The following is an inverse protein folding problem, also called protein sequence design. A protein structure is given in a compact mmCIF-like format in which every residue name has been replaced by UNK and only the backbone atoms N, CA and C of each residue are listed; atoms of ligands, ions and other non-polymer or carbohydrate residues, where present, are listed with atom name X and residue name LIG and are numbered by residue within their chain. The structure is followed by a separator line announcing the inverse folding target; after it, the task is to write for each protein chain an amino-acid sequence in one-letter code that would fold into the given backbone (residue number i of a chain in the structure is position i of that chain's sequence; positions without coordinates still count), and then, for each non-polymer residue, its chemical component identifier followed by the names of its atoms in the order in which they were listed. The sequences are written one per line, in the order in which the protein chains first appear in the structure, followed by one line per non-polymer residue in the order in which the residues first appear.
data_IF_369701827872
#
_entry.id   IF_369701827872
#
_cell.length_a   1.000
_cell.length_b   1.000
_cell.length_c   1.000
_cell.angle_alpha   90.00
_cell.angle_beta   90.00
_cell.angle_gamma   90.00
#
_symmetry.space_group_name_H-M   'P 1'
#
loop_
_entity.id
_entity.type
_entity.pdbx_description
1 polymer ?
#
# COMPACT_ATOMS: atom_id res chain seq x y z
N UNK A 1 -63.78 51.76 36.83
CA UNK A 1 -62.70 51.74 35.81
C UNK A 1 -61.60 52.72 36.43
N UNK A 2 -60.51 52.33 36.03
CA UNK A 2 -59.76 51.91 35.16
C UNK A 2 -59.46 50.86 36.39
N UNK A 3 -57.97 49.73 36.21
CA UNK A 3 -57.02 49.80 35.51
C UNK A 3 -56.05 47.72 35.57
N UNK A 4 -55.88 47.53 34.66
CA UNK A 4 -55.60 46.42 34.21
C UNK A 4 -54.00 46.14 35.15
N UNK A 5 -53.87 44.92 35.67
CA UNK A 5 -52.58 44.85 35.84
C UNK A 5 -52.49 43.13 35.49
N UNK A 6 -51.77 43.50 34.50
CA UNK A 6 -51.26 42.20 33.77
C UNK A 6 -50.28 41.28 34.35
N UNK A 7 -50.71 39.92 35.00
CA UNK A 7 -49.73 38.98 35.29
C UNK A 7 -48.74 38.25 34.53
N UNK A 8 -47.65 38.41 34.48
CA UNK A 8 -46.74 37.91 33.58
C UNK A 8 -46.73 36.30 33.58
N UNK A 9 -46.32 35.75 33.24
CA UNK A 9 -45.79 34.24 32.06
C UNK A 9 -44.79 34.03 33.15
N UNK A 10 -44.77 32.58 33.67
CA UNK A 10 -43.92 31.79 33.73
C UNK A 10 -43.64 30.80 34.08
N UNK A 11 -43.46 30.34 32.80
CA UNK A 11 -43.81 28.72 32.16
C UNK A 11 -42.17 28.17 32.60
N UNK A 12 -42.05 27.13 33.92
CA UNK A 12 -41.15 26.36 34.28
C UNK A 12 -40.83 25.40 33.41
N UNK A 13 -39.61 25.56 32.57
CA UNK A 13 -38.99 24.44 31.68
C UNK A 13 -37.64 23.69 32.00
N UNK A 14 -37.79 22.36 33.00
CA UNK A 14 -37.13 21.41 33.31
C UNK A 14 -36.06 21.26 32.50
N UNK A 15 -34.64 20.82 33.06
CA UNK A 15 -33.12 21.22 31.96
C UNK A 15 -33.11 19.93 31.49
N UNK A 16 -32.53 19.82 30.21
CA UNK A 16 -32.17 18.72 29.59
C UNK A 16 -30.88 18.61 30.03
N UNK A 17 -30.44 18.01 30.63
CA UNK A 17 -29.21 17.64 30.91
C UNK A 17 -28.33 17.00 30.00
N UNK A 18 -27.51 17.79 29.47
CA UNK A 18 -26.44 17.22 28.37
C UNK A 18 -25.89 16.51 29.14
N UNK A 19 -25.81 14.87 28.35
CA UNK A 19 -24.77 13.79 28.60
C UNK A 19 -23.83 14.24 27.06
N UNK A 20 -22.48 15.17 27.78
CA UNK A 20 -21.32 15.25 27.38
C UNK A 20 -21.02 13.58 27.39
N UNK A 21 -21.33 12.64 27.08
CA UNK A 21 -20.43 11.31 26.77
C UNK A 21 -19.18 11.71 25.54
N UNK A 22 -18.08 12.18 26.44
CA UNK A 22 -16.58 11.75 25.94
C UNK A 22 -16.56 10.77 24.61
N UNK A 23 -17.09 11.34 23.13
CA UNK A 23 -16.53 10.13 22.40
C UNK A 23 -15.43 10.88 22.12
N UNK A 24 -14.32 9.68 22.85
CA UNK A 24 -12.92 9.33 22.23
C UNK A 24 -12.67 8.10 21.00
N UNK A 25 -13.32 9.06 20.06
CA UNK A 25 -13.13 8.29 18.48
C UNK A 25 -11.38 8.74 18.55
N UNK A 26 -10.62 7.80 19.42
CA UNK A 26 -9.18 7.53 19.24
C UNK A 26 -9.21 6.94 17.96
N UNK A 27 -9.15 6.77 16.78
CA UNK A 27 -8.92 6.88 15.77
C UNK A 27 -7.48 6.98 15.60
N UNK A 28 -6.49 5.76 15.94
CA UNK A 28 -5.18 5.70 16.32
C UNK A 28 -4.49 5.59 14.98
N UNK A 29 -4.50 6.87 14.29
CA UNK A 29 -3.78 6.95 13.08
C UNK A 29 -2.22 6.92 13.13
N UNK A 30 -1.86 5.98 13.01
CA UNK A 30 -0.33 5.70 12.90
C UNK A 30 0.33 7.29 12.16
N UNK A 31 0.87 7.86 11.94
CA UNK A 31 1.93 8.74 11.31
C UNK A 31 2.24 7.90 10.32
N UNK A 32 2.05 8.80 9.12
CA UNK A 32 2.84 7.96 7.67
C UNK A 32 3.67 7.12 7.64
N UNK A 33 3.42 5.83 7.40
CA UNK A 33 5.03 5.37 6.90
C UNK A 33 6.16 5.86 6.36
N UNK A 34 7.47 6.10 7.09
CA UNK A 34 8.43 6.51 5.77
C UNK A 34 9.42 5.81 6.04
N UNK A 35 10.27 5.60 4.59
CA UNK A 35 10.96 4.23 4.61
C UNK A 35 12.33 4.72 5.11
N UNK A 36 13.21 3.92 5.28
CA UNK A 36 14.50 4.06 5.83
C UNK A 36 15.37 3.51 4.98
N UNK A 37 15.24 2.47 4.47
CA UNK A 37 16.56 1.85 3.16
C UNK A 37 17.14 3.09 2.50
N UNK A 38 18.25 2.53 2.25
CA UNK A 38 19.11 3.20 1.27
C UNK A 38 19.44 2.52 -0.32
N UNK A 39 18.65 2.88 -1.04
CA UNK A 39 18.34 2.26 -2.28
C UNK A 39 19.84 2.64 -3.25
N UNK A 40 20.02 1.87 -3.65
CA UNK A 40 20.85 2.05 -5.01
C UNK A 40 20.14 1.30 -6.32
N UNK A 41 19.94 2.88 -7.07
CA UNK A 41 18.75 2.72 -8.45
C UNK A 41 19.21 1.71 -9.14
N UNK A 42 20.28 1.69 -9.81
CA UNK A 42 21.39 0.85 -10.93
C UNK A 42 20.71 -0.28 -10.12
N UNK A 43 21.22 -0.41 -9.23
CA UNK A 43 21.04 -2.63 -8.69
C UNK A 43 19.08 -2.32 -8.50
N UNK A 44 18.69 -1.39 -8.29
CA UNK A 44 17.09 -1.84 -8.09
C UNK A 44 16.54 -1.89 -9.19
N UNK A 45 16.80 -1.60 -10.38
CA UNK A 45 16.42 -1.24 -12.01
C UNK A 45 16.18 -3.38 -12.26
N UNK A 46 15.81 -2.98 -13.62
CA UNK A 46 14.88 -4.46 -14.16
C UNK A 46 13.51 -5.07 -13.66
N UNK A 47 13.59 -6.62 -13.48
CA UNK A 47 12.43 -6.74 -13.45
C UNK A 47 12.37 -7.53 -11.82
N UNK A 48 11.15 -7.87 -11.10
CA UNK A 48 11.20 -8.11 -9.94
C UNK A 48 9.56 -8.30 -9.85
N UNK A 49 9.62 -9.87 -9.88
CA UNK A 49 7.93 -10.51 -8.83
C UNK A 49 7.53 -10.02 -8.19
N UNK A 50 6.34 -10.12 -8.10
CA UNK A 50 5.70 -10.28 -7.23
C UNK A 50 5.37 -11.17 -6.57
N UNK A 51 6.00 -11.61 -5.08
CA UNK A 51 5.69 -13.05 -4.72
C UNK A 51 4.38 -12.87 -3.81
N UNK A 52 4.01 -11.96 -3.24
CA UNK A 52 2.98 -11.53 -2.21
C UNK A 52 2.35 -10.27 -2.42
N UNK A 53 1.02 -9.75 -1.92
CA UNK A 53 0.83 -8.37 -2.18
C UNK A 53 -0.48 -8.53 -0.93
N UNK A 54 -0.55 -7.30 -0.48
CA UNK A 54 -2.22 -6.97 0.27
C UNK A 54 -3.17 -6.55 -0.73
N UNK A 55 -4.11 -7.75 -1.31
CA UNK A 55 -4.80 -7.00 -2.48
C UNK A 55 -5.56 -6.12 -2.20
N UNK A 56 -5.71 -5.34 -3.33
CA UNK A 56 -6.38 -4.09 -3.61
C UNK A 56 -7.06 -4.89 -5.28
N UNK A 57 -8.40 -3.66 -5.27
CA UNK A 57 -9.08 -3.81 -6.17
C UNK A 57 -8.95 -3.79 -7.59
N UNK A 58 -7.29 -3.22 -8.01
CA UNK A 58 -6.57 -3.10 -9.48
C UNK A 58 -5.37 -4.22 -9.37
N UNK A 59 -5.20 -4.80 -8.55
CA UNK A 59 -4.54 -6.21 -8.46
C UNK A 59 -4.93 -7.36 -7.89
N UNK A 60 -6.17 -7.64 -7.48
CA UNK A 60 -6.58 -8.90 -6.94
C UNK A 60 -7.26 -9.88 -8.15
N UNK A 61 -6.59 -11.16 -8.15
CA UNK A 61 -6.77 -12.33 -9.03
C UNK A 61 -5.97 -12.17 -10.19
N UNK A 62 -5.05 -11.36 -10.39
CA UNK A 62 -4.12 -11.12 -11.45
C UNK A 62 -3.17 -12.25 -11.14
N UNK A 63 -2.44 -12.72 -11.93
CA UNK A 63 -1.38 -14.08 -12.18
C UNK A 63 -0.07 -13.32 -12.42
N UNK A 64 0.94 -13.91 -12.51
CA UNK A 64 2.27 -13.93 -13.13
C UNK A 64 2.69 -12.38 -13.34
N UNK A 65 2.25 -11.58 -12.06
CA UNK A 65 2.59 -10.36 -11.84
C UNK A 65 4.11 -9.98 -11.99
N UNK A 66 4.73 -8.51 -12.41
CA UNK A 66 6.09 -8.27 -12.12
C UNK A 66 6.03 -7.10 -12.60
N UNK A 67 6.64 -6.08 -11.49
CA UNK A 67 7.23 -4.66 -12.00
C UNK A 67 8.83 -4.56 -12.53
N UNK A 68 8.84 -4.00 -13.92
CA UNK A 68 9.48 -3.52 -14.26
C UNK A 68 10.16 -2.10 -14.44
N UNK A 69 11.31 -2.07 -13.61
CA UNK A 69 11.86 0.00 -13.56
C UNK A 69 13.00 -0.05 -14.33
N UNK A 70 12.83 1.21 -15.12
CA UNK A 70 14.33 1.74 -16.10
C UNK A 70 14.53 2.88 -15.58
N UNK A 71 15.43 3.32 -15.44
CA UNK A 71 16.44 4.42 -15.17
C UNK A 71 16.27 5.23 -16.27
N UNK A 72 15.95 6.60 -16.20
CA UNK A 72 15.90 7.40 -17.90
C UNK A 72 16.74 8.71 -17.24
N UNK A 73 17.56 9.01 -18.49
CA UNK A 73 18.54 10.02 -18.22
C UNK A 73 18.05 11.30 -17.59
N UNK A 74 16.98 11.19 -17.54
CA UNK A 74 16.34 12.67 -16.45
C UNK A 74 15.99 12.24 -15.07
N UNK A 75 16.87 11.07 -14.69
CA UNK A 75 16.71 10.99 -13.51
C UNK A 75 15.25 10.10 -13.13
N UNK A 76 14.16 10.18 -13.97
CA UNK A 76 13.16 9.68 -13.82
C UNK A 76 12.86 8.15 -13.72
N UNK A 77 11.82 7.55 -13.03
CA UNK A 77 11.72 5.63 -13.56
C UNK A 77 10.54 5.32 -14.30
N UNK A 78 10.92 4.53 -15.63
CA UNK A 78 10.07 4.03 -15.74
C UNK A 78 9.70 2.75 -15.58
N UNK A 79 8.28 2.64 -14.76
CA UNK A 79 7.28 1.68 -14.16
C UNK A 79 6.47 1.29 -14.93
N UNK A 80 6.74 -0.52 -15.30
CA UNK A 80 5.89 -0.93 -16.54
C UNK A 80 5.40 -2.31 -15.09
N UNK A 81 4.32 -2.45 -14.80
CA UNK A 81 3.48 -3.34 -14.21
C UNK A 81 2.91 -4.42 -14.88
N UNK A 82 3.45 -5.72 -15.05
CA UNK A 82 2.98 -6.78 -16.16
C UNK A 82 2.05 -7.30 -15.48
N UNK A 83 0.98 -7.98 -16.17
CA UNK A 83 0.48 -8.96 -15.46
C UNK A 83 -0.58 -10.01 -16.17
N UNK A 84 -1.35 -11.18 -15.65
CA UNK A 84 -2.05 -11.89 -16.81
C UNK A 84 -3.39 -11.67 -15.65
N UNK A 85 -4.67 -12.14 -16.58
CA UNK A 85 -6.04 -12.13 -15.63
C UNK A 85 -6.01 -14.43 -15.41
N UNK A 86 -5.34 -14.66 -15.97
CA UNK A 86 -5.15 -16.26 -15.50
C UNK A 86 -4.29 -16.52 -16.70
N UNK A 87 -3.67 -17.87 -16.19
CA UNK A 87 -2.14 -18.21 -17.09
C UNK A 87 -2.57 -18.56 -18.46
N UNK A 88 -3.83 -18.50 -18.93
CA UNK A 88 -4.25 -18.82 -20.55
C UNK A 88 -4.99 -17.61 -21.18
N UNK A 89 -4.56 -16.40 -20.40
CA UNK A 89 -4.90 -15.29 -21.21
C UNK A 89 -3.50 -14.53 -21.36
N UNK A 90 -3.38 -13.34 -22.14
CA UNK A 90 -2.82 -12.40 -22.29
C UNK A 90 -1.90 -11.38 -21.84
N UNK A 91 -0.55 -11.30 -21.70
CA UNK A 91 -0.21 -10.49 -20.87
C UNK A 91 -0.64 -9.24 -21.40
N UNK A 92 -1.33 -8.50 -20.18
CA UNK A 92 -1.69 -6.94 -19.75
C UNK A 92 0.06 -5.87 -19.59
N UNK A 93 -0.50 -4.75 -19.65
CA UNK A 93 0.72 -3.79 -18.58
C UNK A 93 -0.16 -2.56 -18.77
N UNK A 94 0.23 -2.48 -17.68
CA UNK A 94 0.26 -0.52 -17.14
C UNK A 94 1.67 -0.25 -16.78
N UNK A 95 1.37 1.31 -17.58
CA UNK A 95 2.81 2.25 -17.05
C UNK A 95 2.33 3.37 -16.98
N UNK A 96 3.73 3.70 -16.07
CA UNK A 96 3.41 4.81 -15.04
C UNK A 96 4.91 5.43 -15.30
N UNK A 97 5.17 6.36 -14.16
CA UNK A 97 6.48 7.53 -14.76
C UNK A 97 6.66 7.62 -12.92
N UNK A 98 7.79 7.04 -12.31
CA UNK A 98 8.05 7.24 -11.15
C UNK A 98 9.09 8.01 -10.85
N UNK A 99 9.00 9.11 -9.35
CA UNK A 99 10.49 10.35 -9.36
C UNK A 99 10.49 9.78 -8.15
N UNK A 100 11.66 9.65 -7.39
CA UNK A 100 12.06 9.33 -5.94
C UNK A 100 12.10 10.90 -5.68
N UNK A 101 11.21 10.75 -4.04
CA UNK A 101 11.21 12.48 -3.22
C UNK A 101 12.67 12.16 -2.48
N UNK A 102 13.77 13.82 -2.76
CA UNK A 102 14.69 14.05 -2.22
C UNK A 102 14.68 13.71 -1.04
N UNK A 103 16.28 13.20 -0.77
CA UNK A 103 16.42 13.27 0.77
C UNK A 103 16.12 12.05 1.18
N UNK A 104 15.35 11.05 0.76
CA UNK A 104 15.03 9.59 1.47
C UNK A 104 15.59 8.83 1.18
N UNK A 105 16.86 8.94 0.98
CA UNK A 105 18.02 7.77 0.36
C UNK A 105 17.12 6.74 -0.89
N UNK A 106 16.68 7.36 -1.72
CA UNK A 106 16.36 6.79 -3.03
C UNK A 106 15.07 5.59 -2.75
N UNK A 107 14.56 6.16 -1.23
CA UNK A 107 13.37 4.79 -0.99
C UNK A 107 12.16 5.17 -0.75
N UNK A 108 11.55 6.39 -1.03
CA UNK A 108 10.07 7.18 -1.28
C UNK A 108 10.22 7.35 -2.71
N UNK A 109 9.30 6.96 -3.46
CA UNK A 109 9.11 7.44 -4.90
C UNK A 109 7.53 7.95 -5.07
N UNK A 110 7.30 8.66 -5.67
CA UNK A 110 5.94 8.77 -6.52
C UNK A 110 5.58 8.46 -8.00
N UNK A 111 4.65 7.78 -7.75
CA UNK A 111 4.68 7.03 -8.93
C UNK A 111 3.15 7.94 -9.94
N UNK A 112 3.29 8.14 -11.34
CA UNK A 112 2.18 8.76 -12.36
C UNK A 112 1.58 8.25 -13.02
N UNK A 113 0.34 7.75 -13.15
CA UNK A 113 -0.19 6.96 -13.66
C UNK A 113 -1.05 7.77 -14.88
N UNK A 114 -1.95 7.08 -16.09
CA UNK A 114 -2.73 7.82 -16.81
C UNK A 114 -2.29 8.80 -16.98
N UNK A 115 -1.07 9.93 -17.77
CA UNK A 115 -0.55 11.15 -17.65
C UNK A 115 -0.91 12.07 -16.80
N UNK A 116 -0.45 11.46 -15.44
CA UNK A 116 -0.77 12.04 -13.85
C UNK A 116 -2.22 12.22 -13.62
N UNK A 117 -3.02 11.30 -14.10
CA UNK A 117 -4.58 11.59 -13.70
C UNK A 117 -4.49 10.73 -11.84
N UNK A 118 -3.70 9.71 -11.71
CA UNK A 118 -3.56 9.12 -10.97
C UNK A 118 -2.11 8.79 -10.27
N UNK A 119 -2.07 9.19 -9.22
CA UNK A 119 -0.53 8.96 -8.03
C UNK A 119 -0.75 8.10 -7.47
N UNK A 120 0.29 7.46 -6.83
CA UNK A 120 0.53 6.42 -5.78
C UNK A 120 2.03 6.52 -5.03
N UNK A 121 2.12 6.50 -4.11
CA UNK A 121 3.55 6.33 -3.03
C UNK A 121 3.91 4.81 -3.09
N UNK A 122 5.19 4.77 -3.34
CA UNK A 122 5.76 3.68 -3.18
C UNK A 122 7.18 3.59 -2.06
N UNK A 123 6.98 3.08 -1.09
CA UNK A 123 8.01 3.03 0.05
C UNK A 123 8.84 1.68 -0.36
N UNK A 124 10.30 1.52 -0.73
CA UNK A 124 11.08 0.95 -0.42
C UNK A 124 11.56 0.37 0.98
N UNK A 125 10.87 -0.34 1.82
CA UNK A 125 10.81 -0.17 3.10
C UNK A 125 12.62 -1.28 3.34
N UNK A 126 12.65 -2.47 2.88
CA UNK A 126 13.61 -3.36 2.69
C UNK A 126 14.48 -3.83 1.40
N UNK A 127 15.30 -3.57 1.34
CA UNK A 127 16.13 -4.46 -0.42
C UNK A 127 17.18 -5.43 0.50
N UNK A 128 17.08 -6.83 0.08
CA UNK A 128 18.32 -7.48 0.13
C UNK A 128 19.53 -7.09 -0.41
N UNK A 129 20.59 -6.95 0.67
CA UNK A 129 22.13 -6.96 -0.05
C UNK A 129 22.66 -6.90 -1.35
N UNK A 130 22.25 -8.09 -1.55
CA UNK A 130 22.51 -8.26 -2.67
C UNK A 130 20.87 -7.89 -4.14
N UNK A 131 20.28 -7.46 -3.56
CA UNK A 131 19.18 -7.28 -4.57
C UNK A 131 18.00 -8.24 -4.78
N UNK A 132 18.52 -9.59 -4.00
CA UNK A 132 17.18 -10.60 -4.49
C UNK A 132 15.80 -10.47 -4.16
N UNK A 133 15.60 -9.84 -3.46
CA UNK A 133 14.48 -9.65 -2.67
C UNK A 133 14.29 -8.01 -2.06
N UNK A 134 12.56 -7.46 -1.95
CA UNK A 134 12.44 -6.06 -1.40
C UNK A 134 11.22 -5.66 -1.15
N UNK A 135 11.15 -5.44 0.47
CA UNK A 135 9.62 -5.11 0.81
C UNK A 135 9.49 -3.92 0.50
N UNK A 136 8.28 -4.19 0.04
CA UNK A 136 7.40 -2.34 -0.27
C UNK A 136 6.33 -2.20 0.34
N UNK A 137 6.15 -1.11 0.60
CA UNK A 137 5.38 -0.57 0.78
C UNK A 137 4.71 0.64 0.61
N UNK A 138 3.24 1.09 1.77
CA UNK A 138 2.52 2.37 0.77
C UNK A 138 2.26 3.38 2.48
N UNK A 139 2.19 4.24 2.16
CA UNK A 139 2.39 5.51 3.59
C UNK A 139 1.42 4.93 4.79
N UNK A 140 0.31 4.85 4.01
CA UNK A 140 -0.73 4.48 4.78
C UNK A 140 -1.32 2.90 5.25
N UNK A 141 0.11 2.29 4.75
CA UNK A 141 0.14 0.17 4.90
C UNK A 141 -1.27 -0.62 4.70
N UNK A 142 -1.94 -0.07 3.81
CA UNK A 142 -3.07 -0.29 3.42
C UNK A 142 -2.29 -1.61 1.94
N UNK A 143 -1.41 -1.20 1.83
CA UNK A 143 -0.77 -2.09 0.62
C UNK A 143 0.65 -2.02 0.87
N UNK A 144 1.11 -3.46 0.62
CA UNK A 144 2.39 -3.67 1.11
C UNK A 144 2.56 -4.76 0.12
N UNK A 145 3.86 -4.98 -0.67
CA UNK A 145 4.51 -6.48 -1.29
C UNK A 145 5.88 -7.21 -1.25
N UNK A 146 5.67 -8.04 -1.43
CA UNK A 146 6.78 -9.13 -1.19
C UNK A 146 7.86 -9.41 -3.04
N UNK A 147 8.43 -8.76 -3.53
CA UNK A 147 9.07 -8.60 -4.48
C UNK A 147 10.37 -9.82 -4.33
N UNK A 148 10.77 -10.24 -5.49
CA UNK A 148 11.81 -10.91 -5.84
C UNK A 148 12.30 -11.02 -7.21
N UNK A 149 13.74 -11.38 -7.26
CA UNK A 149 14.06 -11.10 -8.68
C UNK A 149 14.02 -12.78 -9.43
N UNK A 150 13.87 -13.81 -8.35
CA UNK A 150 13.33 -15.07 -8.68
C UNK A 150 11.77 -14.62 -8.76
N UNK A 151 11.10 -15.55 -10.10
CA UNK A 151 9.69 -15.88 -10.12
C UNK A 151 9.39 -17.10 -9.14
N UNK A 152 10.31 -17.74 -8.29
CA UNK A 152 9.73 -19.00 -7.37
C UNK A 152 10.32 -18.17 -6.05
N UNK A 153 9.80 -18.93 -5.17
CA UNK A 153 10.24 -18.37 -3.73
C UNK A 153 10.14 -19.84 -2.92
N UNK A 154 10.59 -19.76 -1.81
CA UNK A 154 10.19 -20.89 -0.97
C UNK A 154 9.71 -20.32 0.40
N UNK A 155 8.77 -21.09 0.60
CA UNK A 155 7.51 -21.50 1.91
C UNK A 155 8.35 -20.14 2.55
N UNK A 156 9.22 -21.10 3.15
CA UNK A 156 9.89 -20.40 4.97
C UNK A 156 10.52 -19.07 4.68
N UNK A 157 11.30 -18.94 3.32
CA UNK A 157 11.84 -17.01 2.88
C UNK A 157 10.28 -16.32 2.59
N UNK A 158 9.48 -16.81 2.18
CA UNK A 158 8.23 -16.09 1.97
C UNK A 158 7.80 -15.60 3.17
N UNK A 159 7.32 -16.27 4.35
CA UNK A 159 7.06 -16.12 5.60
C UNK A 159 8.07 -15.47 6.91
N UNK A 160 9.60 -15.88 6.16
CA UNK A 160 10.25 -14.56 6.95
C UNK A 160 10.12 -13.55 6.70
N UNK A 161 9.93 -13.02 5.45
CA UNK A 161 9.95 -11.88 4.40
C UNK A 161 8.48 -11.26 5.28
N UNK A 162 7.27 -11.92 4.95
CA UNK A 162 6.16 -11.33 5.24
C UNK A 162 6.35 -10.84 6.82
N UNK A 163 6.87 -11.97 7.39
CA UNK A 163 6.73 -11.57 9.20
C UNK A 163 7.28 -10.16 9.92
N UNK A 164 8.67 -9.90 8.64
CA UNK A 164 9.18 -8.39 8.89
C UNK A 164 8.32 -7.05 8.67
N UNK A 165 7.44 -7.19 7.72
CA UNK A 165 5.95 -6.00 7.68
C UNK A 165 5.14 -5.69 9.03
N UNK A 166 5.28 -6.87 10.08
CA UNK A 166 4.99 -6.62 11.29
C UNK A 166 5.48 -4.94 11.95
N UNK A 167 7.28 -5.32 11.88
CA UNK A 167 7.66 -3.80 12.36
C UNK A 167 7.28 -3.00 11.64
N UNK A 168 7.13 -2.56 10.70
CA UNK A 168 6.41 -1.49 9.93
C UNK A 168 4.82 -1.38 10.42
N UNK A 169 4.38 -2.34 11.40
CA UNK A 169 3.25 -1.97 11.57
C UNK A 169 1.97 -2.02 10.83
N UNK A 170 2.34 -3.48 9.86
CA UNK A 170 1.12 -3.68 8.84
C UNK A 170 0.71 -4.90 9.60
N UNK A 171 -0.55 -5.22 9.38
CA UNK A 171 -0.96 -6.32 9.61
C UNK A 171 -0.97 -7.66 8.72
N UNK A 172 0.27 -8.17 9.10
CA UNK A 172 0.53 -8.82 8.04
C UNK A 172 -0.15 -10.89 7.51
N UNK A 173 -1.52 -10.44 8.61
CA UNK A 173 -2.56 -11.67 7.82
C UNK A 173 -3.03 -11.25 6.51
N UNK A 174 -3.17 -10.07 6.38
CA UNK A 174 -3.73 -9.70 5.31
C UNK A 174 -2.89 -9.92 3.67
N UNK A 175 -1.31 -9.99 3.51
CA UNK A 175 -0.90 -10.60 2.78
C UNK A 175 -1.39 -12.09 2.35
N UNK A 176 -1.43 -12.06 0.55
CA UNK A 176 -1.62 -13.42 0.11
C UNK A 176 -0.41 -12.99 -1.07
N UNK A 177 -0.47 -14.78 -1.19
CA UNK A 177 0.19 -15.44 -2.25
C UNK A 177 -0.34 -14.96 -3.93
N UNK A 178 0.97 -14.26 -4.48
CA UNK A 178 0.42 -14.16 -6.03
C UNK A 178 0.63 -15.32 -6.59
N UNK A 179 -0.54 -16.08 -7.61
CA UNK A 179 -0.02 -17.17 -8.00
C UNK A 179 1.24 -16.84 -9.56
N UNK A 180 2.31 -17.05 -9.50
CA UNK A 180 3.52 -17.04 -10.83
C UNK A 180 3.50 -18.29 -11.19
N UNK A 181 3.45 -19.71 -10.95
CA UNK A 181 2.68 -20.92 -12.05
C UNK A 181 1.41 -21.30 -12.04
N UNK A 182 0.97 -21.97 -12.75
CA UNK A 182 -0.41 -22.41 -12.99
C UNK A 182 -0.90 -23.06 -12.05
N UNK A 183 0.31 -24.01 -11.11
CA UNK A 183 -0.26 -25.08 -10.24
C UNK A 183 -0.71 -24.35 -8.76
N UNK A 184 -0.50 -23.07 -8.87
CA UNK A 184 -0.33 -22.52 -7.62
C UNK A 184 -1.77 -21.93 -7.28
N UNK A 185 -2.15 -21.29 -8.85
CA UNK A 185 -3.83 -21.00 -8.74
C UNK A 185 -4.85 -21.55 -7.90
N UNK A 186 -5.61 -21.39 -6.67
CA UNK A 186 -6.51 -22.16 -6.06
C UNK A 186 -5.85 -22.55 -4.73
N UNK A 187 -4.02 -22.95 -4.92
CA UNK A 187 -3.49 -23.33 -3.66
C UNK A 187 -4.08 -22.43 -2.08
N UNK A 188 -4.17 -23.31 -0.98
CA UNK A 188 -4.09 -22.35 0.11
C UNK A 188 -3.09 -21.44 0.01
N UNK A 189 -3.20 -20.11 0.90
CA UNK A 189 -2.82 -18.81 1.23
C UNK A 189 -2.13 -17.78 -0.48
N UNK A 190 -2.57 -18.45 -1.67
CA UNK A 190 -2.94 -17.47 -2.73
C UNK A 190 -4.35 -17.42 -3.07
N UNK A 191 -4.07 -15.88 -3.76
CA UNK A 191 -4.77 -15.18 -4.63
C UNK A 191 -6.09 -15.94 -5.28
#
# INVERSE_FOLDING_TARGET
MPAMRRLALSLILPGLLLLAACASTGGNTMPPLTATANVQLDRFMGRWWVIANIPYFAENGKVATADVYTLRDDGRIDNVYAYRKAFDKPEKQMKGIATVVPGTNNAQWEIAFFFGLVKADLLVLEVAPDYSWALIGHPKRKMGWVFAREQAMDAAQYETLRAKFAAYGYDTSQFQRVPQFAEQSGQPGFQ
#
